data_IF_930945568571
#
_entry.id   IF_930945568571
#
_cell.length_a   1.000
_cell.length_b   1.000
_cell.length_c   1.000
_cell.angle_alpha   90.00
_cell.angle_beta   90.00
_cell.angle_gamma   90.00
#
_symmetry.space_group_name_H-M   'P 1'
#
loop_
_entity.id
_entity.type
_entity.pdbx_description
1 polymer ?
#
# COMPACT_ATOMS: atom_id res chain seq x y z
N UNK A 1 35.99 2.49 -20.03
CA UNK A 1 35.06 2.39 -19.20
C UNK A 1 34.24 1.73 -18.76
N UNK A 2 34.14 0.78 -19.33
CA UNK A 2 33.14 0.10 -19.05
C UNK A 2 33.11 -1.09 -17.78
N UNK A 3 34.00 -1.59 -17.36
CA UNK A 3 34.21 -2.12 -16.71
C UNK A 3 34.25 -1.75 -15.37
N UNK A 4 34.99 -1.06 -15.04
CA UNK A 4 34.54 -0.31 -13.84
C UNK A 4 33.59 0.45 -13.36
N UNK A 5 32.26 0.62 -14.05
CA UNK A 5 31.68 0.90 -14.01
C UNK A 5 30.47 -0.17 -13.61
N UNK A 6 30.98 -1.21 -14.62
CA UNK A 6 29.79 -2.45 -14.40
C UNK A 6 30.43 -3.27 -12.64
N UNK A 7 31.48 -2.99 -12.22
CA UNK A 7 31.89 -3.64 -11.27
C UNK A 7 31.57 -3.07 -9.75
N UNK A 8 31.10 -1.53 -10.24
CA UNK A 8 30.57 -0.96 -8.82
C UNK A 8 29.00 -0.90 -9.10
N UNK A 9 28.29 -0.86 -10.15
CA UNK A 9 27.35 -1.01 -10.46
C UNK A 9 26.94 -2.51 -9.65
N UNK A 10 27.68 -3.58 -9.96
CA UNK A 10 27.46 -5.23 -9.39
C UNK A 10 27.65 -5.07 -7.81
N UNK A 11 28.62 -4.09 -7.17
CA UNK A 11 28.98 -4.05 -5.96
C UNK A 11 27.83 -3.24 -5.39
N UNK A 12 27.72 -1.80 -5.50
CA UNK A 12 26.14 -1.34 -4.96
C UNK A 12 24.89 -2.13 -5.08
N UNK A 13 24.51 -3.29 -6.16
CA UNK A 13 23.27 -4.00 -5.80
C UNK A 13 23.48 -5.56 -5.16
N UNK A 14 24.79 -5.80 -4.63
CA UNK A 14 24.63 -6.53 -4.16
C UNK A 14 24.97 -6.03 -2.47
N UNK A 15 25.28 -4.83 -2.26
CA UNK A 15 25.61 -4.36 -0.89
C UNK A 15 24.03 -4.77 0.35
N UNK A 16 23.89 -5.26 0.91
CA UNK A 16 22.87 -5.86 2.11
C UNK A 16 22.07 -4.37 1.75
N UNK A 17 22.36 -2.66 2.56
CA UNK A 17 21.37 -1.57 2.13
C UNK A 17 22.62 -0.93 1.18
N UNK A 18 21.56 -0.35 0.01
CA UNK A 18 21.85 0.41 -1.05
C UNK A 18 22.31 2.04 0.08
N UNK A 19 23.47 2.51 -0.58
CA UNK A 19 23.68 3.89 0.38
C UNK A 19 22.93 5.00 0.32
N UNK A 20 22.41 4.92 -0.34
CA UNK A 20 21.42 6.06 -1.07
C UNK A 20 19.66 5.86 0.07
N UNK A 21 19.51 4.19 0.04
CA UNK A 21 18.27 4.06 1.07
C UNK A 21 18.43 4.61 2.49
N UNK A 22 19.84 4.10 2.94
CA UNK A 22 20.36 4.23 3.76
C UNK A 22 20.37 5.62 4.60
N UNK A 23 20.50 6.65 4.06
CA UNK A 23 20.92 7.77 3.53
C UNK A 23 19.10 8.54 3.85
N UNK A 24 18.29 8.16 3.13
CA UNK A 24 16.55 8.47 2.99
C UNK A 24 16.26 7.56 4.53
N UNK A 25 16.25 6.75 4.54
CA UNK A 25 15.77 5.87 6.08
C UNK A 25 16.16 7.00 7.43
N UNK A 26 17.28 7.29 6.93
CA UNK A 26 18.16 8.39 8.18
C UNK A 26 17.20 9.63 8.22
N UNK A 27 17.14 9.96 6.97
CA UNK A 27 16.63 11.37 6.99
C UNK A 27 15.20 11.23 7.53
N UNK A 28 14.56 9.73 7.16
CA UNK A 28 12.98 9.46 7.46
C UNK A 28 13.30 9.66 8.90
N UNK A 29 13.58 9.11 9.53
CA UNK A 29 13.96 8.88 11.04
C UNK A 29 14.42 10.00 12.18
N UNK A 30 14.88 10.81 11.26
CA UNK A 30 15.39 12.14 11.92
C UNK A 30 14.19 13.26 12.29
N UNK A 31 13.67 13.44 10.98
CA UNK A 31 11.86 13.91 10.48
C UNK A 31 10.81 13.14 11.48
N UNK A 32 10.66 11.83 12.16
CA UNK A 32 9.80 11.42 12.91
C UNK A 32 9.94 12.22 13.85
N UNK A 33 8.20 12.50 14.16
CA UNK A 33 8.19 13.22 15.40
C UNK A 33 8.66 12.25 16.69
N UNK A 34 8.60 12.91 18.34
CA UNK A 34 9.65 11.79 19.20
C UNK A 34 8.55 10.91 19.69
N UNK A 35 7.45 10.48 20.22
CA UNK A 35 6.73 10.04 20.61
C UNK A 35 6.69 8.41 19.68
N UNK A 36 6.76 8.62 18.35
CA UNK A 36 6.74 7.27 17.31
C UNK A 36 8.54 6.88 16.95
N UNK A 37 9.55 7.46 17.81
CA UNK A 37 11.03 6.99 17.62
C UNK A 37 10.85 5.64 18.75
N UNK A 38 10.57 4.50 18.67
CA UNK A 38 10.35 3.27 19.31
C UNK A 38 10.96 2.55 18.86
N UNK A 39 12.04 1.42 19.45
CA UNK A 39 12.20 -0.18 19.36
C UNK A 39 11.26 -0.72 17.92
N UNK A 40 9.77 -0.94 18.52
CA UNK A 40 8.93 -1.32 17.14
C UNK A 40 9.13 -0.76 16.28
N UNK A 41 9.21 1.19 15.76
CA UNK A 41 9.55 1.72 14.78
C UNK A 41 10.08 1.03 13.18
N UNK A 42 9.38 0.86 12.14
CA UNK A 42 9.72 0.36 10.75
C UNK A 42 10.21 1.39 9.78
N UNK A 43 9.66 2.61 10.33
CA UNK A 43 9.79 3.72 9.34
C UNK A 43 11.30 4.90 9.84
N UNK A 44 12.48 4.86 8.78
CA UNK A 44 13.56 5.00 9.15
C UNK A 44 14.35 4.23 9.55
N UNK A 45 14.04 2.80 10.07
CA UNK A 45 14.80 1.62 10.28
C UNK A 45 14.82 0.87 9.21
N UNK A 46 13.50 0.11 8.55
CA UNK A 46 13.27 -0.79 7.54
C UNK A 46 13.10 -0.02 6.07
N UNK A 47 12.10 1.03 6.79
CA UNK A 47 11.72 1.63 5.58
C UNK A 47 10.92 3.09 5.32
N UNK A 48 11.25 3.70 4.22
CA UNK A 48 11.20 5.11 4.68
C UNK A 48 9.37 5.31 4.36
N UNK A 49 9.08 4.53 3.75
CA UNK A 49 7.29 4.72 3.96
C UNK A 49 6.59 3.85 2.63
N UNK A 50 5.77 4.21 2.18
CA UNK A 50 4.62 3.48 1.09
C UNK A 50 4.29 5.02 0.46
N UNK A 51 4.70 4.97 -0.85
CA UNK A 51 4.18 6.12 -1.96
C UNK A 51 3.02 5.89 -3.01
N UNK A 52 2.43 6.72 -3.10
CA UNK A 52 1.32 7.10 -3.97
C UNK A 52 1.34 7.94 -5.08
N UNK A 53 0.68 7.65 -5.93
CA UNK A 53 0.65 8.57 -7.29
C UNK A 53 -0.66 9.53 -6.77
N UNK A 54 -1.10 11.44 -7.53
CA UNK A 54 -1.79 11.83 -7.05
C UNK A 54 -1.86 12.64 -8.99
N UNK A 55 -3.18 13.13 -9.26
CA UNK A 55 -3.41 14.06 -10.25
C UNK A 55 -3.52 13.24 -11.23
N UNK A 56 -3.05 11.75 -11.08
CA UNK A 56 -2.76 11.09 -12.71
C UNK A 56 -4.21 11.20 -13.75
N UNK A 57 -5.84 10.24 -12.88
CA UNK A 57 -6.70 10.61 -13.22
C UNK A 57 -7.70 10.13 -12.28
N UNK A 58 -8.31 11.00 -11.79
CA UNK A 58 -9.70 10.54 -10.88
C UNK A 58 -10.68 10.19 -10.93
N UNK A 59 -11.01 9.73 -12.48
CA UNK A 59 -12.35 8.96 -12.73
C UNK A 59 -12.28 7.13 -12.42
N UNK A 60 -13.93 7.58 -11.77
CA UNK A 60 -14.01 6.42 -11.59
C UNK A 60 -15.49 5.68 -11.90
N UNK A 61 -15.87 4.88 -11.75
CA UNK A 61 -17.28 4.01 -12.49
C UNK A 61 -18.49 3.50 -11.19
N UNK A 62 -17.45 3.63 -10.19
CA UNK A 62 -18.36 3.57 -9.08
C UNK A 62 -18.55 4.72 -8.35
N UNK A 63 -19.82 4.74 -7.03
CA UNK A 63 -19.72 5.86 -6.38
C UNK A 63 -20.42 4.94 -4.77
N UNK A 64 -19.11 5.62 -4.02
CA UNK A 64 -18.51 5.12 -2.55
C UNK A 64 -18.96 6.30 -1.96
N UNK A 65 -19.64 5.83 -0.81
CA UNK A 65 -19.92 6.95 0.33
C UNK A 65 -18.72 7.76 1.02
N UNK A 66 -17.72 6.62 1.51
CA UNK A 66 -16.81 7.03 2.09
C UNK A 66 -15.58 7.92 1.25
N UNK A 67 -15.69 7.99 -0.20
CA UNK A 67 -14.93 8.54 -1.27
C UNK A 67 -14.23 9.48 -0.92
N UNK A 68 -12.59 10.01 -1.17
CA UNK A 68 -12.11 11.36 -1.38
C UNK A 68 -12.33 11.84 -2.29
N UNK A 69 -12.81 10.84 -3.62
CA UNK A 69 -13.08 11.86 -4.94
C UNK A 69 -14.15 13.04 -4.91
N UNK A 70 -13.85 14.17 -5.05
CA UNK A 70 -14.36 15.40 -5.61
C UNK A 70 -15.59 15.19 -5.85
N UNK A 71 -16.55 16.09 -6.44
CA UNK A 71 -17.47 16.30 -7.18
C UNK A 71 -17.08 16.21 -8.45
N UNK A 72 -15.45 16.52 -9.15
CA UNK A 72 -15.20 16.90 -10.34
C UNK A 72 -14.41 15.78 -10.71
N UNK A 73 -14.04 15.03 -10.06
CA UNK A 73 -13.45 13.74 -10.50
C UNK A 73 -13.60 12.71 -11.60
N UNK A 74 -14.88 12.62 -11.29
CA UNK A 74 -15.86 11.83 -12.76
C UNK A 74 -16.04 12.59 -13.73
N UNK A 75 -15.59 14.19 -13.77
CA UNK A 75 -15.51 15.28 -14.88
C UNK A 75 -14.17 15.41 -16.14
N UNK A 76 -13.54 14.36 -15.24
CA UNK A 76 -11.81 14.19 -16.38
C UNK A 76 -11.87 13.13 -16.72
N UNK A 77 -11.17 13.59 -18.01
CA UNK A 77 -11.16 12.15 -19.18
C UNK A 77 -9.86 11.13 -19.03
N UNK A 78 -10.02 10.05 -18.76
CA UNK A 78 -8.61 9.18 -18.98
C UNK A 78 -7.96 9.41 -20.29
N UNK A 79 -7.00 9.67 -19.71
CA UNK A 79 -5.45 10.08 -20.86
C UNK A 79 -4.68 9.40 -20.41
N UNK A 80 -4.16 8.04 -21.03
CA UNK A 80 -2.96 7.53 -21.07
C UNK A 80 -1.66 8.16 -20.84
N UNK A 81 -1.56 9.15 -21.52
CA UNK A 81 -0.54 9.88 -21.99
C UNK A 81 0.09 10.40 -21.22
N UNK A 82 -0.61 11.40 -20.59
CA UNK A 82 -1.14 12.41 -19.05
C UNK A 82 -0.50 11.19 -18.12
N UNK A 83 -1.32 10.08 -17.65
CA UNK A 83 -0.86 9.30 -16.81
C UNK A 83 0.61 8.97 -16.94
N UNK A 84 0.96 8.61 -17.73
CA UNK A 84 2.12 7.85 -18.23
C UNK A 84 3.21 8.70 -17.28
N UNK A 85 3.21 9.95 -18.07
CA UNK A 85 3.68 11.08 -17.79
C UNK A 85 4.06 11.79 -16.41
N UNK A 86 2.88 12.16 -16.04
CA UNK A 86 2.16 12.34 -14.47
C UNK A 86 3.32 11.04 -13.23
N UNK A 87 2.85 9.59 -13.50
CA UNK A 87 3.38 8.65 -13.21
C UNK A 87 5.05 8.72 -12.91
N UNK A 88 5.68 9.35 -14.28
CA UNK A 88 6.88 9.10 -14.19
C UNK A 88 7.80 10.52 -13.59
N UNK A 89 6.97 11.54 -13.77
CA UNK A 89 7.30 12.89 -12.96
C UNK A 89 7.45 12.66 -11.33
N UNK A 90 6.84 12.06 -10.97
CA UNK A 90 6.06 11.49 -9.87
C UNK A 90 7.44 10.64 -8.64
N UNK A 91 7.42 9.71 -9.66
CA UNK A 91 8.68 8.17 -9.43
C UNK A 91 10.04 9.31 -9.57
N UNK A 92 10.01 9.94 -10.26
CA UNK A 92 11.77 10.05 -10.66
C UNK A 92 12.14 10.99 -9.53
N UNK A 93 10.66 12.28 -9.14
CA UNK A 93 10.82 12.98 -8.02
C UNK A 93 11.11 11.82 -6.46
N UNK A 94 10.18 10.86 -6.63
CA UNK A 94 10.57 9.99 -5.36
C UNK A 94 12.19 9.36 -5.38
N UNK A 95 12.43 8.70 -6.35
CA UNK A 95 13.81 8.07 -6.62
C UNK A 95 14.95 8.99 -6.19
N UNK A 96 14.76 10.20 -6.19
CA UNK A 96 15.61 11.52 -5.92
C UNK A 96 15.90 11.65 -4.36
N UNK A 97 14.54 11.72 -3.83
CA UNK A 97 14.03 11.71 -2.37
C UNK A 97 14.13 10.73 -1.20
N UNK A 98 13.27 9.71 -1.61
CA UNK A 98 13.51 8.47 -0.73
C UNK A 98 14.27 7.31 -1.53
N UNK A 99 15.46 7.77 -2.50
CA UNK A 99 16.29 6.52 -3.01
C UNK A 99 15.67 5.60 -3.98
N UNK A 100 16.52 4.40 -3.96
CA UNK A 100 16.27 3.54 -4.94
C UNK A 100 15.74 2.95 -5.69
N UNK A 101 14.79 2.28 -4.18
CA UNK A 101 13.78 1.00 -3.82
C UNK A 101 12.71 1.47 -2.63
N UNK A 102 11.39 1.64 -3.35
CA UNK A 102 10.22 2.04 -2.13
C UNK A 102 9.35 0.54 -2.95
N UNK A 103 7.68 0.82 -2.13
CA UNK A 103 7.12 0.34 -2.70
C UNK A 103 5.99 1.39 -2.97
N UNK A 104 5.27 2.05 -3.93
CA UNK A 104 4.19 2.34 -4.53
C UNK A 104 3.07 2.03 -5.06
N UNK A 105 2.14 2.83 -5.04
CA UNK A 105 0.51 2.41 -5.00
C UNK A 105 0.05 3.37 -6.12
N UNK A 106 -0.31 2.57 -7.76
CA UNK A 106 -1.21 3.62 -8.66
C UNK A 106 -2.25 3.59 -8.47
N UNK A 107 -2.52 4.54 -7.70
CA UNK A 107 -4.23 5.15 -7.16
C UNK A 107 -4.47 6.83 -7.60
N UNK A 108 -5.45 7.05 -7.55
CA UNK A 108 -5.99 8.12 -8.39
C UNK A 108 -7.78 8.16 -8.44
N UNK A 109 -7.46 6.91 -9.25
CA UNK A 109 -9.05 6.76 -9.94
C UNK A 109 -9.36 5.27 -9.90
N UNK A 110 -10.25 4.57 -10.73
CA UNK A 110 -10.32 3.44 -11.31
C UNK A 110 -9.62 2.80 -12.09
N UNK A 111 -8.26 2.48 -11.61
CA UNK A 111 -6.95 2.10 -12.63
C UNK A 111 -7.35 0.97 -13.53
N UNK A 112 -8.24 0.48 -13.55
CA UNK A 112 -8.83 -0.11 -14.80
C UNK A 112 -9.76 -0.28 -15.44
N UNK A 113 -9.77 1.22 -15.49
CA UNK A 113 -10.67 2.67 -16.55
C UNK A 113 -9.32 2.74 -17.48
N UNK A 114 -8.02 2.79 -17.11
CA UNK A 114 -7.42 2.79 -18.49
C UNK A 114 -7.26 1.52 -19.52
N UNK A 115 -6.64 2.12 -20.41
CA UNK A 115 -6.65 1.37 -21.76
C UNK A 115 -5.09 0.22 -21.32
N UNK A 116 -5.52 -0.99 -21.20
CA UNK A 116 -4.43 -2.06 -20.63
C UNK A 116 -3.47 -1.86 -20.87
N UNK A 117 -2.95 -1.02 -21.99
CA UNK A 117 -1.42 -0.95 -22.66
C UNK A 117 -1.04 0.31 -22.03
N UNK A 118 -1.77 1.11 -21.54
CA UNK A 118 -1.32 2.66 -21.12
C UNK A 118 -1.12 1.93 -18.78
N UNK A 119 -1.86 1.43 -18.59
CA UNK A 119 -2.29 0.89 -17.57
C UNK A 119 -0.60 -0.46 -17.38
N UNK A 120 -0.18 -0.69 -17.90
CA UNK A 120 1.38 -1.74 -18.13
C UNK A 120 2.24 -0.71 -18.29
N UNK A 121 2.22 0.90 -19.23
CA UNK A 121 3.64 1.62 -19.26
C UNK A 121 3.85 2.20 -18.03
N UNK A 122 2.59 1.99 -17.15
CA UNK A 122 2.73 2.97 -16.00
C UNK A 122 3.07 2.21 -15.14
N UNK A 123 2.70 0.95 -15.28
CA UNK A 123 3.35 0.05 -14.25
C UNK A 123 5.15 -0.02 -14.55
N UNK A 124 5.69 0.23 -15.68
CA UNK A 124 6.54 0.34 -16.08
C UNK A 124 7.69 1.31 -16.09
N UNK A 125 7.13 2.21 -15.88
CA UNK A 125 7.78 3.54 -15.66
C UNK A 125 7.90 3.76 -14.06
N UNK A 126 7.23 3.14 -13.48
CA UNK A 126 7.26 2.83 -11.59
C UNK A 126 8.43 2.01 -11.46
N UNK A 127 8.32 0.99 -12.35
CA UNK A 127 9.37 -0.32 -12.18
C UNK A 127 10.49 0.80 -12.97
N UNK A 128 11.11 1.64 -13.45
CA UNK A 128 12.30 1.91 -14.62
C UNK A 128 12.76 2.73 -13.20
N UNK A 129 11.70 3.12 -12.19
CA UNK A 129 12.44 4.12 -11.39
C UNK A 129 12.79 3.15 -9.99
N UNK A 130 12.70 2.15 -9.68
CA UNK A 130 12.72 1.21 -8.78
C UNK A 130 11.79 1.28 -7.73
N UNK A 131 10.27 1.33 -8.08
CA UNK A 131 9.71 1.34 -7.10
C UNK A 131 9.05 -0.66 -7.31
N UNK A 132 8.50 -1.28 -6.43
CA UNK A 132 7.41 -2.47 -6.84
C UNK A 132 6.12 -1.46 -6.83
N UNK A 133 5.38 -1.71 -7.92
CA UNK A 133 3.84 -1.12 -7.83
C UNK A 133 3.13 -1.67 -7.50
N UNK A 134 1.60 -1.03 -7.31
CA UNK A 134 0.59 -1.94 -6.72
C UNK A 134 -0.31 -1.35 -7.09
N UNK A 135 -1.02 -1.77 -7.96
CA UNK A 135 -2.40 -1.05 -8.55
C UNK A 135 -3.78 -1.27 -7.91
N UNK A 136 -3.92 0.20 -7.24
CA UNK A 136 -5.24 0.31 -7.01
C UNK A 136 -6.19 0.06 -7.53
N UNK A 137 -7.42 -1.01 -7.28
CA UNK A 137 -8.44 -1.27 -8.45
C UNK A 137 -10.14 -1.55 -7.71
N UNK A 138 -11.16 -1.15 -7.85
CA UNK A 138 -12.11 -2.38 -7.25
C UNK A 138 -12.59 -3.71 -7.79
N UNK A 139 -11.43 -4.23 -8.62
CA UNK A 139 -11.81 -5.43 -9.16
C UNK A 139 -12.22 -6.07 -9.73
N UNK A 140 -13.24 -4.80 -10.70
CA UNK A 140 -14.69 -4.83 -11.68
C UNK A 140 -13.60 -5.01 -13.52
N UNK A 141 -13.36 -6.07 -13.28
CA UNK A 141 -12.52 -6.26 -14.48
C UNK A 141 -12.88 -7.46 -15.09
N UNK A 142 -12.01 -7.95 -16.31
CA UNK A 142 -12.42 -9.21 -16.73
C UNK A 142 -11.15 -10.04 -16.82
N UNK A 143 -10.76 -11.22 -16.71
CA UNK A 143 -9.29 -11.69 -17.09
C UNK A 143 -8.64 -11.44 -18.05
N UNK A 144 -9.36 -10.92 -19.41
CA UNK A 144 -8.77 -10.24 -20.67
C UNK A 144 -7.84 -9.36 -20.06
N UNK A 145 -9.03 -8.15 -19.54
CA UNK A 145 -7.84 -6.64 -18.79
C UNK A 145 -6.28 -7.19 -18.46
N UNK A 146 -6.56 -8.21 -17.68
CA UNK A 146 -5.39 -8.58 -16.45
C UNK A 146 -4.68 -8.67 -17.60
N UNK A 147 -4.47 -9.98 -18.63
CA UNK A 147 -3.76 -10.41 -19.48
C UNK A 147 -3.20 -9.53 -20.80
N UNK A 148 -4.09 -8.64 -20.91
CA UNK A 148 -3.57 -7.33 -22.36
C UNK A 148 -2.84 -6.46 -21.01
N UNK A 149 -2.88 -5.90 -19.57
CA UNK A 149 -2.16 -5.55 -18.52
C UNK A 149 -0.40 -6.18 -18.74
N UNK A 150 -0.39 -7.32 -18.21
CA UNK A 150 0.94 -8.24 -18.73
C UNK A 150 1.04 -8.31 -19.11
N UNK A 151 0.69 -8.73 -20.34
CA UNK A 151 1.18 -9.65 -21.11
C UNK A 151 1.61 -8.50 -22.90
N UNK A 152 2.70 -8.69 -23.67
CA UNK A 152 3.15 -8.44 -24.63
C UNK A 152 2.29 -8.98 -25.81
N UNK A 153 2.48 -8.04 -26.76
CA UNK A 153 1.44 -8.14 -28.31
C UNK A 153 2.03 -9.59 -28.83
N UNK A 154 3.07 -10.47 -28.45
CA UNK A 154 3.56 -11.79 -28.89
C UNK A 154 3.05 -12.82 -27.63
N UNK A 155 2.49 -12.07 -26.59
CA UNK A 155 1.90 -13.00 -25.30
C UNK A 155 2.74 -13.52 -24.28
N UNK A 156 3.90 -12.72 -24.63
CA UNK A 156 5.07 -12.78 -23.50
C UNK A 156 5.26 -12.00 -22.03
N UNK A 157 5.06 -12.33 -20.65
CA UNK A 157 5.35 -11.51 -19.88
C UNK A 157 5.73 -10.44 -19.59
N UNK A 158 5.25 -9.42 -19.73
CA UNK A 158 6.05 -8.18 -19.37
C UNK A 158 6.49 -7.88 -18.25
N UNK A 159 5.92 -8.70 -16.80
CA UNK A 159 6.72 -8.46 -15.70
C UNK A 159 6.56 -9.75 -14.95
N UNK A 160 7.61 -10.20 -13.79
CA UNK A 160 7.34 -11.50 -13.38
C UNK A 160 6.90 -11.83 -12.43
N UNK A 161 6.41 -10.17 -11.80
CA UNK A 161 5.47 -10.04 -10.92
C UNK A 161 4.84 -8.82 -10.72
N UNK A 162 3.37 -8.96 -10.52
CA UNK A 162 2.33 -7.65 -10.35
C UNK A 162 1.97 -7.77 -8.66
N UNK A 163 1.65 -6.29 -8.48
CA UNK A 163 0.80 -6.82 -7.77
C UNK A 163 -1.15 -5.72 -7.84
N UNK A 164 -1.50 -6.01 -6.68
CA UNK A 164 -2.54 -5.32 -6.84
C UNK A 164 -3.08 -5.07 -5.33
N UNK A 165 -4.05 -4.51 -5.54
CA UNK A 165 -4.96 -3.90 -3.92
C UNK A 165 -6.53 -3.71 -4.64
N UNK A 166 -7.49 -4.96 -4.27
CA UNK A 166 -8.62 -4.67 -4.80
C UNK A 166 -9.21 -4.49 -3.30
N UNK A 167 -10.37 -3.00 -3.95
CA UNK A 167 -11.11 -2.76 -2.61
C UNK A 167 -12.66 -3.42 -3.26
N UNK A 168 -13.08 -3.48 -1.90
CA UNK A 168 -14.44 -4.54 -1.47
C UNK A 168 -15.15 -4.11 -0.30
N UNK A 169 -15.75 -2.88 -0.23
CA UNK A 169 -16.87 -2.79 0.60
C UNK A 169 -18.36 -2.46 0.02
N UNK A 170 -19.47 -2.97 1.23
CA UNK A 170 -21.06 -3.12 0.67
C UNK A 170 -21.43 -1.75 0.71
N UNK A 171 -20.53 -0.51 0.38
CA UNK A 171 -21.00 0.90 0.36
C UNK A 171 -20.38 1.66 -1.23
N UNK A 172 -20.18 0.39 -1.88
CA UNK A 172 -19.69 0.90 -3.41
C UNK A 172 -20.85 0.13 -4.36
N UNK A 173 -21.40 1.60 -4.85
CA UNK A 173 -22.36 1.43 -5.74
C UNK A 173 -21.86 1.08 -7.26
N UNK A 174 -22.24 0.34 -7.85
CA UNK A 174 -22.05 0.20 -9.58
C UNK A 174 -21.29 -0.91 -10.10
N UNK A 175 -20.72 -1.78 -8.69
CA UNK A 175 -20.32 -3.09 -9.17
C UNK A 175 -21.13 -3.67 -10.38
N UNK A 176 -20.66 -4.46 -11.53
CA UNK A 176 -20.97 -5.98 -12.40
C UNK A 176 -21.81 -6.34 -11.45
N UNK A 177 -22.86 -7.93 -11.84
CA UNK A 177 -23.37 -8.34 -11.27
C UNK A 177 -24.07 -8.22 -9.57
N UNK A 178 -23.44 -7.06 -8.72
CA UNK A 178 -24.16 -6.65 -7.90
C UNK A 178 -23.69 -5.42 -7.68
N UNK A 179 -25.01 -4.22 -8.26
CA UNK A 179 -24.70 -2.66 -8.12
C UNK A 179 -25.14 -2.00 -7.06
N UNK A 180 -26.13 -2.83 -6.24
CA UNK A 180 -26.20 -2.12 -4.45
C UNK A 180 -25.84 -3.41 -4.31
N UNK A 181 -24.94 -4.01 -3.51
CA UNK A 181 -24.71 -5.11 -2.25
C UNK A 181 -25.06 -4.70 -0.90
N UNK A 182 -26.19 -5.56 -0.41
CA UNK A 182 -26.98 -5.13 0.69
C UNK A 182 -25.30 -5.35 2.75
N UNK A 183 -25.10 -6.40 2.16
CA UNK A 183 -24.03 -6.78 3.14
C UNK A 183 -22.51 -7.07 1.98
N UNK A 184 -21.48 -7.35 3.39
CA UNK A 184 -20.07 -7.75 2.90
C UNK A 184 -20.11 -9.42 2.18
N UNK A 185 -21.22 -9.90 2.69
CA UNK A 185 -21.34 -11.31 2.52
C UNK A 185 -21.68 -11.35 0.67
N UNK A 186 -22.37 -11.12 0.30
CA UNK A 186 -22.66 -10.45 -1.33
C UNK A 186 -21.79 -10.40 -2.15
N UNK A 187 -20.87 -9.75 -1.81
CA UNK A 187 -19.22 -9.51 -2.04
C UNK A 187 -18.13 -10.72 -2.35
N UNK A 188 -18.37 -11.89 -1.41
CA UNK A 188 -17.36 -12.81 -1.43
C UNK A 188 -17.05 -13.52 -2.91
N UNK A 189 -18.62 -13.45 -3.51
CA UNK A 189 -18.01 -14.51 -4.89
C UNK A 189 -17.23 -13.08 -5.70
N UNK A 190 -17.31 -12.18 -5.63
CA UNK A 190 -16.48 -10.96 -6.68
C UNK A 190 -15.06 -10.64 -5.97
N UNK A 191 -14.94 -11.15 -4.63
CA UNK A 191 -13.15 -11.10 -3.76
C UNK A 191 -12.80 -12.73 -4.34
N UNK A 192 -13.46 -13.79 -4.19
CA UNK A 192 -13.44 -15.43 -4.62
C UNK A 192 -12.40 -14.91 -6.34
N UNK A 193 -13.89 -14.79 -7.42
CA UNK A 193 -13.50 -14.09 -8.69
C UNK A 193 -11.72 -13.60 -9.26
N UNK A 194 -11.75 -12.38 -7.87
CA UNK A 194 -10.91 -11.66 -8.50
C UNK A 194 -9.20 -12.37 -8.61
N UNK A 195 -9.45 -13.09 -7.23
CA UNK A 195 -8.42 -13.45 -6.86
C UNK A 195 -7.68 -14.86 -7.60
N UNK A 196 -8.99 -15.46 -8.00
CA UNK A 196 -8.93 -16.15 -8.69
C UNK A 196 -8.61 -16.25 -10.35
N UNK A 197 -8.52 -14.93 -10.71
CA UNK A 197 -7.43 -14.63 -11.66
C UNK A 197 -6.12 -14.55 -12.02
N UNK A 198 -5.31 -14.06 -10.91
CA UNK A 198 -4.25 -14.20 -10.56
C UNK A 198 -3.56 -15.43 -10.15
N UNK A 199 -4.29 -16.34 -10.07
CA UNK A 199 -3.67 -17.82 -9.68
C UNK A 199 -3.92 -18.67 -11.33
N UNK A 200 -5.01 -18.20 -11.73
CA UNK A 200 -4.98 -18.69 -13.22
C UNK A 200 -3.65 -17.85 -14.00
N UNK A 201 -3.51 -16.55 -13.74
CA UNK A 201 -2.20 -15.85 -14.33
C UNK A 201 -1.05 -16.76 -13.80
N UNK A 202 -0.89 -17.13 -12.71
CA UNK A 202 0.46 -17.70 -12.14
C UNK A 202 0.53 -19.19 -13.09
N UNK A 203 -1.06 -19.83 -13.05
CA UNK A 203 -0.51 -21.14 -13.64
C UNK A 203 -0.47 -21.09 -15.30
N UNK A 204 -1.02 -20.33 -15.85
CA UNK A 204 -1.08 -19.89 -17.16
C UNK A 204 0.25 -19.38 -18.15
N UNK A 205 0.51 -18.67 -17.26
CA UNK A 205 2.21 -17.73 -17.98
C UNK A 205 3.25 -17.36 -16.67
N UNK A 206 2.75 -18.02 -15.67
CA UNK A 206 3.77 -17.94 -14.92
C UNK A 206 4.20 -16.72 -14.10
N UNK A 207 3.38 -15.88 -14.36
CA UNK A 207 3.41 -14.83 -14.04
C UNK A 207 2.94 -14.61 -11.94
N UNK A 208 3.86 -14.33 -10.86
CA UNK A 208 3.56 -14.43 -9.75
C UNK A 208 2.53 -13.33 -9.81
N UNK A 209 1.82 -12.91 -8.16
CA UNK A 209 1.11 -12.03 -7.62
C UNK A 209 1.43 -11.66 -6.38
N UNK A 210 1.02 -10.49 -6.22
CA UNK A 210 0.94 -9.91 -4.83
C UNK A 210 -0.51 -9.07 -4.96
N UNK A 211 -1.37 -9.99 -3.96
CA UNK A 211 -2.65 -9.29 -3.89
C UNK A 211 -3.07 -8.56 -2.73
N UNK A 212 -3.56 -7.53 -2.47
CA UNK A 212 -3.88 -7.03 -0.71
C UNK A 212 -5.58 -6.97 -1.64
N UNK A 213 -6.77 -7.34 -0.22
CA UNK A 213 -7.79 -7.22 0.18
C UNK A 213 -7.97 -5.77 0.51
N UNK A 214 -8.27 -5.08 0.43
CA UNK A 214 -8.95 -3.52 0.99
C UNK A 214 -10.73 -3.51 1.16
N UNK A 215 -10.64 -2.83 2.30
CA UNK A 215 -12.11 -2.95 2.43
C UNK A 215 -12.22 -1.35 3.27
N UNK A 216 -13.00 -0.42 3.16
CA UNK A 216 -13.82 0.54 4.32
C UNK A 216 -14.65 0.00 4.79
N UNK A 217 -14.15 0.82 6.09
CA UNK A 217 -14.93 0.02 7.22
C UNK A 217 -15.71 1.17 8.15
N UNK A 218 -17.20 1.15 8.11
CA UNK A 218 -18.20 2.47 8.68
C UNK A 218 -18.90 1.89 9.63
N UNK A 219 -19.66 2.68 10.43
CA UNK A 219 -20.85 1.59 11.44
C UNK A 219 -21.80 0.85 11.16
N UNK A 220 -21.66 1.23 9.39
CA UNK A 220 -22.75 0.16 8.82
C UNK A 220 -22.37 -1.24 8.93
N UNK A 221 -20.79 -1.59 8.38
CA UNK A 221 -20.25 -2.59 7.98
C UNK A 221 -19.34 -3.27 9.32
N UNK A 222 -18.99 -2.21 10.19
CA UNK A 222 -18.06 -2.89 11.11
C UNK A 222 -18.28 -4.24 11.51
N UNK A 223 -19.68 -4.43 12.10
CA UNK A 223 -19.79 -5.79 12.34
C UNK A 223 -19.72 -7.22 11.47
N UNK A 224 -19.48 -6.81 10.28
CA UNK A 224 -19.40 -7.82 9.31
C UNK A 224 -17.79 -7.58 8.85
N UNK A 225 -16.73 -7.26 9.74
CA UNK A 225 -15.50 -7.18 9.40
C UNK A 225 -15.01 -8.71 9.56
N UNK A 226 -15.29 -9.50 11.10
CA UNK A 226 -15.41 -10.67 11.47
C UNK A 226 -15.15 -11.78 9.99
N UNK A 227 -16.45 -11.87 9.74
CA UNK A 227 -17.11 -12.39 8.33
C UNK A 227 -16.19 -12.30 7.43
N UNK A 228 -15.98 -10.93 6.67
CA UNK A 228 -14.96 -10.78 5.79
C UNK A 228 -13.40 -11.42 6.17
N UNK A 229 -12.65 -11.19 7.43
CA UNK A 229 -11.60 -11.82 7.85
C UNK A 229 -11.77 -13.33 7.39
N UNK A 230 -12.71 -14.08 7.52
CA UNK A 230 -12.62 -15.18 8.02
C UNK A 230 -12.60 -16.11 6.37
N UNK A 231 -13.41 -15.26 5.24
CA UNK A 231 -13.92 -15.66 4.44
C UNK A 231 -12.45 -14.96 3.35
N UNK A 232 -11.83 -14.33 3.48
CA UNK A 232 -10.77 -13.41 2.84
C UNK A 232 -8.89 -14.32 3.40
N UNK A 233 -9.67 -14.65 4.45
CA UNK A 233 -8.34 -15.84 4.61
C UNK A 233 -8.11 -17.42 4.48
N UNK A 234 -9.16 -17.61 3.28
CA UNK A 234 -9.30 -19.13 2.96
C UNK A 234 -8.97 -18.28 1.03
N UNK A 235 -8.47 -17.16 0.76
CA UNK A 235 -8.93 -16.66 -0.61
C UNK A 235 -7.20 -17.05 -0.39
N UNK A 236 -6.46 -16.46 -1.96
CA UNK A 236 -5.31 -16.43 -2.13
C UNK A 236 -4.55 -14.65 -2.16
N UNK A 237 -4.95 -13.90 -1.29
CA UNK A 237 -4.96 -12.55 -0.68
C UNK A 237 -3.52 -12.61 0.19
N UNK A 238 -2.58 -11.59 0.01
CA UNK A 238 -1.31 -11.87 0.60
C UNK A 238 -1.62 -10.94 1.78
N UNK A 239 -2.49 -10.02 1.15
CA UNK A 239 -2.26 -8.79 2.73
C UNK A 239 -4.05 -8.45 2.90
N UNK A 240 -4.29 -8.49 3.98
CA UNK A 240 -5.78 -8.00 4.30
C UNK A 240 -6.14 -6.57 5.03
N UNK A 241 -6.36 -5.84 4.69
CA UNK A 241 -6.20 -4.17 4.87
C UNK A 241 -7.51 -3.68 4.80
N UNK A 242 -8.21 -3.08 6.31
CA UNK A 242 -9.18 -2.61 6.80
C UNK A 242 -8.94 -1.25 7.17
N UNK A 243 -10.10 0.29 6.70
CA UNK A 243 -10.00 1.26 6.64
C UNK A 243 -11.01 2.19 7.55
N UNK A 244 -11.24 2.13 8.89
CA UNK A 244 -12.14 2.64 9.06
C UNK A 244 -11.94 4.14 8.46
N UNK A 245 -13.46 4.47 7.76
CA UNK A 245 -13.51 5.57 7.16
C UNK A 245 -13.80 7.27 8.12
N UNK A 246 -13.33 8.39 7.55
CA UNK A 246 -12.94 9.39 8.03
C UNK A 246 -13.93 10.76 7.24
N UNK A 247 -14.17 11.48 7.76
CA UNK A 247 -14.79 12.71 6.65
C UNK A 247 -13.86 13.20 6.45
N UNK A 248 -13.55 12.88 4.74
CA UNK A 248 -13.11 13.26 3.26
C UNK A 248 -13.31 13.19 2.07
N UNK A 249 -13.27 13.86 1.22
CA UNK A 249 -13.45 14.06 0.19
C UNK A 249 -14.82 14.66 0.08
N UNK A 250 -16.14 14.80 -0.67
CA UNK A 250 -17.36 15.16 -1.22
C UNK A 250 -18.21 15.18 -0.12
N UNK A 251 -18.40 16.05 1.19
CA UNK A 251 -19.28 16.09 1.98
C UNK A 251 -21.12 15.86 2.19
N UNK A 252 -21.48 15.56 0.86
CA UNK A 252 -22.57 15.75 0.15
C UNK A 252 -22.90 13.76 0.13
N UNK A 253 -21.60 13.30 0.15
CA UNK A 253 -21.67 11.47 0.20
C UNK A 253 -22.07 11.05 1.68
N UNK A 254 -22.00 12.15 2.80
CA UNK A 254 -22.19 11.45 4.32
C UNK A 254 -23.67 12.14 4.42
N UNK A 255 -24.42 11.28 5.14
CA UNK A 255 -25.60 11.10 5.29
C UNK A 255 -26.10 11.30 7.03
N UNK A 256 -24.91 11.22 7.68
CA UNK A 256 -25.43 10.79 9.22
C UNK A 256 -24.47 11.61 10.35
N UNK A 257 -24.15 11.94 11.39
CA UNK A 257 -23.29 11.92 12.74
C UNK A 257 -22.64 10.58 12.97
N UNK A 258 -21.82 10.38 11.86
CA UNK A 258 -20.64 9.05 11.84
C UNK A 258 -20.16 8.57 13.16
N UNK A 259 -20.34 8.19 14.06
CA UNK A 259 -19.79 7.69 15.44
C UNK A 259 -18.38 7.20 14.84
N UNK A 260 -17.14 7.81 15.70
CA UNK A 260 -15.95 7.24 15.03
C UNK A 260 -15.44 5.77 15.45
N UNK A 261 -15.21 5.31 14.61
CA UNK A 261 -14.86 3.44 14.38
C UNK A 261 -13.22 3.70 14.76
N UNK A 262 -13.22 3.63 15.93
CA UNK A 262 -11.69 3.15 16.41
C UNK A 262 -10.88 2.41 15.53
N UNK A 263 -9.20 2.35 15.71
CA UNK A 263 -8.94 1.30 14.98
C UNK A 263 -8.96 0.01 16.16
N UNK A 264 -9.68 0.41 17.44
CA UNK A 264 -9.41 -1.02 17.93
C UNK A 264 -10.51 -2.04 17.89
N UNK A 265 -11.42 -1.39 17.50
CA UNK A 265 -12.90 -1.78 17.07
C UNK A 265 -12.89 -3.03 16.01
N UNK A 266 -12.05 -1.98 14.96
CA UNK A 266 -11.85 -3.01 13.40
C UNK A 266 -10.83 -3.75 14.36
N UNK A 267 -10.09 -3.76 14.57
CA UNK A 267 -8.38 -4.91 14.99
C UNK A 267 -9.01 -5.96 15.68
N UNK A 268 -10.43 -5.78 16.85
CA UNK A 268 -10.82 -6.58 17.57
C UNK A 268 -11.36 -7.82 16.52
N UNK A 269 -12.01 -7.01 15.82
CA UNK A 269 -13.29 -8.01 14.38
C UNK A 269 -12.49 -8.74 13.46
N UNK A 270 -11.16 -8.09 13.39
CA UNK A 270 -10.21 -8.81 12.21
C UNK A 270 -9.72 -10.00 13.07
N UNK A 271 -9.43 -10.32 14.93
CA UNK A 271 -9.06 -11.12 15.46
C UNK A 271 -10.09 -12.20 15.64
N UNK A 272 -11.21 -11.79 16.17
CA UNK A 272 -12.63 -12.35 15.82
C UNK A 272 -13.12 -13.45 14.61
N UNK A 273 -12.80 -12.66 13.40
CA UNK A 273 -12.16 -13.60 12.04
C UNK A 273 -11.65 -14.47 11.67
N UNK A 274 -10.40 -14.04 12.63
CA UNK A 274 -9.30 -15.00 12.06
C UNK A 274 -9.52 -16.11 13.55
N UNK A 275 -10.37 -16.35 13.91
CA UNK A 275 -10.08 -16.96 15.64
C UNK A 275 -9.04 -17.46 16.29
N UNK A 276 -8.61 -16.28 16.31
CA UNK A 276 -7.28 -16.04 17.26
C UNK A 276 -6.90 -14.93 17.13
N UNK A 277 -5.92 -14.37 17.99
CA UNK A 277 -5.07 -13.14 18.24
C UNK A 277 -3.84 -12.99 17.56
N UNK A 278 -4.26 -11.49 16.73
CA UNK A 278 -2.77 -10.92 15.47
C UNK A 278 -2.29 -9.97 16.41
N UNK A 279 -1.37 -10.05 17.45
CA UNK A 279 -0.81 -9.06 18.07
C UNK A 279 -0.19 -8.02 16.84
N UNK A 280 -0.19 -6.66 16.81
CA UNK A 280 0.84 -5.91 15.87
C UNK A 280 2.10 -5.36 16.60
N UNK A 281 1.77 -4.97 18.05
CA UNK A 281 2.38 -4.45 18.86
C UNK A 281 4.07 -4.63 18.81
N UNK A 282 4.70 -5.71 17.82
CA UNK A 282 5.88 -6.34 17.64
C UNK A 282 5.95 -5.37 16.43
N UNK A 283 5.32 -4.68 16.17
CA UNK A 283 5.90 -3.98 14.93
C UNK A 283 5.38 -2.27 14.67
N UNK A 284 5.72 -1.16 14.58
CA UNK A 284 4.94 -0.02 14.41
C UNK A 284 5.52 0.27 13.30
N UNK A 285 4.41 1.05 12.25
CA UNK A 285 4.40 1.83 11.09
C UNK A 285 4.00 2.73 11.22
N UNK A 286 4.88 4.11 11.56
CA UNK A 286 4.18 5.48 11.98
C UNK A 286 3.40 5.73 12.88
N UNK A 287 2.48 6.47 13.18
CA UNK A 287 1.51 6.55 14.40
C UNK A 287 0.80 5.25 14.94
N UNK A 288 0.73 4.70 16.05
CA UNK A 288 -0.50 3.80 16.10
C UNK A 288 -1.71 4.01 16.32
N UNK A 289 -2.18 5.43 16.71
CA UNK A 289 -3.56 6.02 15.92
C UNK A 289 -3.92 5.64 14.50
N UNK A 290 -2.95 6.09 13.70
CA UNK A 290 -2.98 5.85 12.10
C UNK A 290 -3.42 4.42 11.73
N UNK A 291 -2.32 3.62 12.11
CA UNK A 291 -1.57 2.91 11.36
C UNK A 291 -1.10 1.16 12.19
N UNK A 292 -1.90 0.36 12.50
CA UNK A 292 -1.61 -0.88 12.83
C UNK A 292 -1.60 -1.73 12.45
N UNK A 293 -0.24 -2.90 12.18
CA UNK A 293 0.23 -3.63 11.40
C UNK A 293 0.77 -5.37 11.48
N UNK A 294 0.38 -6.27 11.48
CA UNK A 294 0.84 -7.34 11.79
C UNK A 294 1.34 -8.87 10.76
N UNK A 295 2.05 -9.66 10.78
CA UNK A 295 2.79 -10.30 9.51
C UNK A 295 2.21 -11.85 10.29
N UNK A 296 1.24 -13.03 9.99
CA UNK A 296 1.22 -14.32 10.41
C UNK A 296 1.82 -15.21 9.26
N UNK A 297 2.52 -15.94 9.53
CA UNK A 297 2.64 -17.25 9.14
C UNK A 297 1.40 -18.16 8.88
N UNK A 298 1.01 -18.37 7.82
CA UNK A 298 0.03 -19.58 7.52
C UNK A 298 0.15 -20.60 7.22
N UNK A 299 -0.47 -21.89 7.55
CA UNK A 299 -0.28 -23.09 7.20
C UNK A 299 -1.25 -23.54 6.92
N UNK A 300 -2.21 -23.03 6.52
CA UNK A 300 -3.66 -23.33 6.16
C UNK A 300 -4.73 -23.38 6.89
N UNK A 301 -4.42 -23.87 8.13
CA UNK A 301 -5.22 -24.40 9.50
C UNK A 301 -4.87 -23.21 10.87
N UNK A 302 -3.36 -22.29 10.36
CA UNK A 302 -3.34 -21.94 12.10
C UNK A 302 -2.84 -20.36 11.63
N UNK A 303 -2.93 -19.58 11.88
CA UNK A 303 -2.22 -18.42 11.64
C UNK A 303 -1.28 -18.36 13.34
N UNK A 304 0.09 -18.01 12.99
CA UNK A 304 1.06 -18.14 13.75
C UNK A 304 1.76 -16.69 13.29
N UNK A 305 1.82 -15.48 14.33
CA UNK A 305 2.15 -14.04 14.05
C UNK A 305 3.45 -14.56 14.14
N UNK A 306 3.97 -13.67 13.25
CA UNK A 306 5.82 -13.97 13.22
C UNK A 306 6.53 -13.13 14.54
N UNK A 307 6.12 -12.08 14.89
CA UNK A 307 6.86 -11.52 16.53
C UNK A 307 5.21 -11.87 17.34
N UNK A 308 5.66 -12.75 18.63
CA UNK A 308 5.20 -12.54 19.74
C UNK A 308 5.38 -11.26 20.88
N UNK A 309 4.65 -10.05 20.82
CA UNK A 309 5.09 -9.06 21.79
C UNK A 309 5.39 -9.66 23.25
N UNK A 310 4.66 -10.53 24.02
CA UNK A 310 4.97 -10.91 24.78
C UNK A 310 6.27 -11.76 25.40
N UNK A 311 6.84 -12.48 24.06
CA UNK A 311 7.84 -13.04 24.28
C UNK A 311 9.45 -12.31 24.03
N UNK A 312 10.11 -11.70 25.05
CA UNK A 312 11.11 -10.94 24.63
C UNK A 312 11.85 -11.23 24.43
N UNK A 313 12.23 -12.37 24.35
CA UNK A 313 12.88 -12.84 22.96
C UNK A 313 12.92 -12.46 21.63
N UNK A 314 11.69 -12.88 21.26
CA UNK A 314 11.27 -12.21 19.70
C UNK A 314 11.68 -10.40 19.88
N UNK A 315 11.46 -9.79 20.69
CA UNK A 315 11.52 -8.21 20.45
C UNK A 315 13.08 -7.76 20.58
N UNK A 316 13.82 -9.02 21.47
CA UNK A 316 15.17 -8.70 21.12
C UNK A 316 15.62 -8.83 19.76
N UNK A 317 15.50 -10.11 19.15
CA UNK A 317 15.31 -10.49 17.77
C UNK A 317 14.98 -9.35 16.62
N UNK A 318 13.82 -9.30 17.16
CA UNK A 318 13.57 -8.23 16.42
C UNK A 318 14.43 -7.11 16.05
N UNK A 319 14.88 -6.07 17.26
CA UNK A 319 15.28 -5.41 17.41
C UNK A 319 16.74 -5.13 16.74
N UNK A 320 17.63 -6.33 17.02
CA UNK A 320 18.87 -6.44 16.77
C UNK A 320 18.62 -7.10 14.89
N UNK A 321 18.01 -7.36 14.88
CA UNK A 321 17.88 -7.83 13.27
C UNK A 321 17.40 -6.25 12.40
N UNK A 322 16.38 -5.06 12.94
CA UNK A 322 16.66 -4.08 12.45
C UNK A 322 17.63 -2.67 12.80
N UNK A 323 18.36 -3.47 13.62
CA UNK A 323 19.49 -2.45 13.54
C UNK A 323 20.59 -2.96 12.99
N UNK A 324 20.84 -3.95 12.30
CA UNK A 324 21.91 -4.43 11.58
C UNK A 324 21.43 -4.90 10.31
N UNK A 325 20.14 -5.38 9.92
CA UNK A 325 19.13 -5.18 8.77
C UNK A 325 18.49 -4.49 8.12
N UNK A 326 18.06 -3.70 9.06
CA UNK A 326 17.16 -2.65 8.58
C UNK A 326 17.48 -2.14 6.93
N UNK A 327 16.41 -1.67 5.77
CA UNK A 327 16.82 -1.43 4.80
C UNK A 327 16.97 -2.46 4.03
N UNK A 328 17.47 -3.70 4.13
CA UNK A 328 17.50 -4.88 2.92
C UNK A 328 15.83 -5.44 2.86
N UNK A 329 16.48 -5.05 1.17
CA UNK A 329 15.33 -5.23 0.18
C UNK A 329 15.54 -6.33 -0.94
N UNK A 330 14.06 -7.02 -1.06
CA UNK A 330 14.38 -8.61 -1.85
C UNK A 330 13.36 -7.98 -2.99
N UNK A 331 12.09 -7.57 -2.83
CA UNK A 331 11.55 -7.38 -4.02
C UNK A 331 12.04 -7.15 -5.10
N UNK A 332 11.69 -7.73 -6.54
CA UNK A 332 12.02 -7.78 -8.16
C UNK A 332 13.41 -7.67 -8.09
N UNK A 333 14.34 -8.43 -7.29
CA UNK A 333 15.56 -8.66 -7.33
C UNK A 333 16.41 -10.00 -7.35
N UNK A 334 16.94 -10.24 -8.26
CA UNK A 334 17.54 -11.65 -9.06
C UNK A 334 18.23 -12.48 -8.23
N UNK A 335 17.94 -13.49 -7.64
CA UNK A 335 17.94 -14.61 -6.50
C UNK A 335 19.43 -14.74 -5.84
N UNK A 336 21.31 -14.36 -7.43
CA UNK A 336 21.71 -14.54 -7.01
C UNK A 336 22.01 -13.73 -6.13
N UNK A 337 22.03 -12.20 -6.72
CA UNK A 337 22.09 -10.80 -5.73
C UNK A 337 21.55 -11.16 -4.26
N UNK A 338 20.21 -11.63 -4.08
CA UNK A 338 19.42 -11.85 -2.94
C UNK A 338 20.51 -12.78 -2.24
N UNK A 339 20.85 -13.81 -2.72
CA UNK A 339 21.86 -14.47 -1.94
C UNK A 339 23.15 -13.75 -1.61
N UNK A 340 24.23 -12.99 -2.43
CA UNK A 340 24.91 -12.35 -1.73
C UNK A 340 24.58 -11.43 -1.09
N UNK A 341 23.59 -10.25 -0.59
CA UNK A 341 23.20 -9.56 0.29
C UNK A 341 22.92 -10.47 1.03
N UNK A 342 22.83 -11.30 1.31
CA UNK A 342 22.72 -12.43 2.60
C UNK A 342 23.63 -12.63 3.18
N UNK A 343 24.62 -13.53 2.18
CA UNK A 343 25.14 -13.57 2.54
C UNK A 343 26.84 -12.48 2.93
N UNK A 344 26.42 -11.31 2.66
CA UNK A 344 27.29 -10.31 3.04
C UNK A 344 26.81 -9.37 4.14
N UNK A 345 25.51 -9.68 5.02
CA UNK A 345 24.55 -8.65 6.01
C UNK A 345 25.03 -10.12 6.86
N UNK A 346 25.01 -11.37 6.79
CA UNK A 346 25.69 -12.54 7.69
C UNK A 346 27.27 -12.51 8.11
N UNK A 347 28.14 -12.53 6.80
CA UNK A 347 29.75 -11.67 7.37
C UNK A 347 29.95 -10.78 7.94
N UNK A 348 28.95 -9.59 8.15
CA UNK A 348 29.31 -8.35 8.26
C UNK A 348 28.76 -8.71 10.21
N UNK A 349 27.73 -9.18 10.03
CA UNK A 349 27.12 -9.65 11.38
C UNK A 349 26.99 -11.28 11.87
N UNK A 350 28.09 -11.79 12.10
CA UNK A 350 28.20 -13.57 12.30
C UNK A 350 27.19 -14.14 13.16
N UNK A 351 27.25 -12.99 14.44
CA UNK A 351 26.76 -13.26 15.80
C UNK A 351 25.18 -13.52 15.40
N UNK A 352 24.36 -12.95 14.26
CA UNK A 352 23.31 -12.66 14.14
C UNK A 352 22.50 -13.86 13.51
N UNK A 353 23.05 -15.15 13.10
CA UNK A 353 23.03 -16.51 12.59
C UNK A 353 22.59 -16.87 14.21
N UNK A 354 23.13 -17.49 14.93
CA UNK A 354 22.32 -18.04 16.28
C UNK A 354 20.73 -17.60 16.56
N UNK A 355 20.67 -16.24 16.30
CA UNK A 355 19.53 -15.05 16.45
C UNK A 355 18.52 -15.50 16.08
N UNK A 356 19.12 -15.59 14.60
CA UNK A 356 17.75 -15.86 13.37
C UNK A 356 17.21 -17.40 13.41
N UNK A 357 18.25 -18.27 13.63
CA UNK A 357 17.89 -19.91 13.65
C UNK A 357 17.47 -19.94 14.91
N UNK A 358 17.30 -19.52 16.13
CA UNK A 358 16.34 -19.34 17.52
C UNK A 358 14.84 -19.01 17.11
N UNK A 359 14.98 -17.78 16.41
CA UNK A 359 13.89 -16.90 15.76
C UNK A 359 13.09 -17.99 15.13
N UNK A 360 13.52 -18.43 14.28
CA UNK A 360 13.00 -19.44 13.28
C UNK A 360 12.67 -20.86 14.20
N UNK A 361 13.52 -21.74 15.04
CA UNK A 361 12.99 -22.35 15.23
C UNK A 361 11.27 -21.85 16.75
N UNK A 362 11.63 -20.98 16.97
CA UNK A 362 10.57 -20.47 18.01
C UNK A 362 9.14 -20.07 16.94
N UNK A 363 9.19 -19.81 16.31
CA UNK A 363 8.44 -19.47 14.77
C UNK A 363 7.83 -20.88 14.31
N UNK A 364 8.66 -22.06 14.09
CA UNK A 364 8.31 -23.31 13.55
C UNK A 364 7.31 -24.05 14.93
N UNK A 365 8.03 -23.80 15.96
CA UNK A 365 7.53 -24.41 16.60
C UNK A 365 5.93 -24.18 17.27
N UNK A 366 5.89 -22.74 17.51
CA UNK A 366 4.45 -21.65 17.54
C UNK A 366 3.49 -22.20 16.18
N UNK A 367 3.83 -22.58 14.78
CA UNK A 367 2.89 -23.13 13.73
C UNK A 367 2.91 -24.37 14.34
N UNK A 368 3.03 -25.14 15.17
CA UNK A 368 2.77 -26.78 15.04
C UNK A 368 4.13 -27.51 14.82
N UNK A 369 5.30 -26.94 14.83
CA UNK A 369 6.24 -27.98 14.65
C UNK A 369 6.52 -27.95 12.64
N UNK A 370 7.72 -28.63 12.85
CA UNK A 370 8.22 -28.67 11.35
C UNK A 370 7.58 -29.70 10.88
N UNK A 371 6.86 -30.89 10.99
CA UNK A 371 5.88 -31.45 10.38
C UNK A 371 4.53 -30.89 9.76
N UNK A 372 4.13 -29.83 10.49
CA UNK A 372 3.11 -29.10 10.32
C UNK A 372 3.75 -28.07 8.90
N UNK A 373 4.54 -27.24 9.08
CA UNK A 373 5.13 -26.30 8.34
C UNK A 373 5.80 -27.02 7.10
N UNK A 374 6.52 -28.44 7.11
CA UNK A 374 6.43 -28.97 6.22
C UNK A 374 5.60 -29.40 5.35
N UNK A 375 4.12 -30.34 5.79
CA UNK A 375 3.10 -30.81 5.02
C UNK A 375 2.75 -29.53 4.51
N UNK A 376 2.40 -28.41 5.29
CA UNK A 376 1.50 -27.18 4.42
C UNK A 376 2.63 -26.28 3.36
N UNK A 377 4.03 -26.09 3.60
CA UNK A 377 4.89 -26.63 2.49
C UNK A 377 5.10 -26.75 1.36
N UNK A 378 4.64 -28.50 1.09
CA UNK A 378 4.42 -29.68 0.16
C UNK A 378 3.06 -29.18 -0.15
N UNK A 379 2.10 -28.83 0.58
CA UNK A 379 0.91 -28.61 -0.24
C UNK A 379 0.54 -27.51 -0.33
N UNK A 380 1.61 -26.61 -0.84
CA UNK A 380 1.72 -25.71 -1.46
C UNK A 380 0.35 -24.22 -0.70
N UNK A 381 0.27 -24.62 0.56
CA UNK A 381 -0.79 -24.04 1.73
C UNK A 381 0.02 -22.64 2.94
N UNK A 382 1.93 -22.91 2.41
CA UNK A 382 2.37 -22.16 3.33
C UNK A 382 2.67 -20.90 2.77
N UNK A 383 2.16 -19.76 3.80
CA UNK A 383 2.06 -18.43 3.45
C UNK A 383 1.93 -17.41 3.97
N UNK A 384 2.79 -15.83 4.03
CA UNK A 384 2.20 -14.82 4.95
C UNK A 384 1.43 -14.09 4.55
N UNK A 385 0.34 -13.93 5.42
CA UNK A 385 -0.48 -13.11 5.26
C UNK A 385 -0.26 -11.63 6.47
N UNK A 386 -0.37 -10.32 5.54
CA UNK A 386 -0.07 -9.10 6.64
C UNK A 386 -1.75 -8.58 6.53
N UNK A 387 -1.76 -8.15 8.13
CA UNK A 387 -2.89 -7.66 8.63
C UNK A 387 -2.82 -6.18 8.41
N UNK A 388 -3.64 -5.08 8.15
CA UNK A 388 -3.20 -4.06 7.93
C UNK A 388 -4.52 -2.88 8.35
N UNK A 389 -4.22 -2.10 9.38
CA UNK A 389 -5.46 -1.59 9.57
C UNK A 389 -5.05 -0.07 9.42
N UNK A 390 -5.75 0.69 8.37
CA UNK A 390 -5.69 2.30 8.53
C UNK A 390 -6.33 3.23 8.58
N UNK A 391 -6.45 4.19 9.53
CA UNK A 391 -7.61 4.71 10.49
C UNK A 391 -6.79 5.90 9.84
N UNK A 392 -7.75 6.88 8.48
CA UNK A 392 -7.62 8.14 8.23
C UNK A 392 -8.13 9.41 9.16
N UNK A 393 -7.86 10.72 8.81
CA UNK A 393 -7.92 11.71 9.82
C UNK A 393 -8.96 12.47 9.08
N UNK A 394 -10.23 12.77 9.97
CA UNK A 394 -10.96 14.14 9.07
C UNK A 394 -10.32 15.15 9.08
N UNK A 395 -11.29 15.70 7.54
CA UNK A 395 -10.40 16.69 6.67
C UNK A 395 -10.87 17.66 7.59
N UNK A 396 -11.67 18.20 8.65
CA UNK A 396 -12.06 19.40 9.66
C UNK A 396 -10.72 19.26 10.62
N UNK A 397 -9.77 18.55 10.87
CA UNK A 397 -8.65 18.40 11.82
C UNK A 397 -7.78 18.39 10.46
N UNK A 398 -7.10 17.96 9.48
CA UNK A 398 -6.22 18.14 8.82
C UNK A 398 -5.61 19.00 8.14
N UNK A 399 -7.08 19.68 7.26
CA UNK A 399 -6.54 20.98 6.97
C UNK A 399 -5.98 22.10 8.06
N UNK A 400 -6.55 22.56 9.38
CA UNK A 400 -6.00 23.36 10.03
C UNK A 400 -4.62 23.09 10.81
N UNK A 401 -4.27 21.76 10.81
CA UNK A 401 -3.00 20.58 11.34
C UNK A 401 -1.74 21.24 10.03
N UNK A 402 -2.30 21.12 9.16
CA UNK A 402 -1.11 20.93 7.86
C UNK A 402 -0.88 22.53 7.74
N UNK A 403 -2.17 23.14 7.88
CA UNK A 403 -2.16 24.84 7.19
C UNK A 403 -0.69 25.77 9.23
N UNK A 404 -0.88 24.90 9.82
CA UNK A 404 0.08 24.93 10.86
C UNK A 404 1.45 24.43 11.06
N UNK A 405 1.87 23.44 10.55
CA UNK A 405 2.72 22.60 9.99
C UNK A 405 3.41 23.17 9.20
N UNK A 406 2.82 24.11 7.73
CA UNK A 406 3.67 25.23 7.00
C UNK A 406 3.86 26.04 7.39
N UNK A 407 3.24 26.72 8.62
CA UNK A 407 4.29 27.52 9.24
C UNK A 407 5.14 27.00 10.45
N UNK A 408 5.48 26.31 10.29
CA UNK A 408 6.67 25.41 11.47
C UNK A 408 5.76 25.69 13.10
N UNK A 409 4.80 25.74 12.83
CA UNK A 409 3.56 26.12 14.31
C UNK A 409 2.89 24.87 14.84
N UNK A 410 3.35 24.77 16.33
CA UNK A 410 2.77 23.58 16.79
C UNK A 410 1.44 24.40 17.44
N UNK A 411 0.48 23.38 17.23
CA UNK A 411 -0.97 23.76 17.58
C UNK A 411 -1.17 23.92 19.82
N UNK A 412 -1.99 24.77 20.07
CA UNK A 412 -2.15 24.60 21.38
C UNK A 412 -3.43 23.84 21.65
N UNK A 413 -4.48 23.52 20.43
CA UNK A 413 -5.17 22.57 20.72
C UNK A 413 -4.89 21.06 20.79
N UNK A 414 -5.02 20.34 21.82
CA UNK A 414 -5.10 19.04 21.69
C UNK A 414 -5.25 18.23 20.74
N UNK A 415 -6.51 18.41 19.93
CA UNK A 415 -6.72 17.74 18.96
C UNK A 415 -6.00 17.76 17.40
N UNK A 416 -5.93 18.89 17.26
CA UNK A 416 -4.96 19.29 16.04
C UNK A 416 -3.53 18.92 16.39
N UNK A 417 -3.02 19.17 17.40
CA UNK A 417 -1.64 18.73 17.80
C UNK A 417 -1.64 17.19 17.19
N UNK A 418 -2.38 16.43 18.30
CA UNK A 418 -2.38 14.67 17.79
C UNK A 418 -2.37 14.87 16.21
N UNK A 419 -2.93 15.52 15.29
CA UNK A 419 -3.15 15.38 14.06
C UNK A 419 -1.61 15.94 13.40
N UNK A 420 -1.43 16.99 13.98
CA UNK A 420 0.05 17.51 13.38
C UNK A 420 0.86 16.17 13.53
N UNK A 421 1.68 15.24 15.02
CA UNK A 421 1.67 14.11 15.33
C UNK A 421 1.41 12.80 14.09
N UNK A 422 0.67 12.90 13.70
CA UNK A 422 -0.12 11.98 13.28
C UNK A 422 -0.08 12.28 11.67
N UNK A 423 0.27 13.38 11.22
CA UNK A 423 0.74 13.64 9.90
C UNK A 423 2.52 13.81 9.82
N UNK A 424 3.51 13.97 10.92
CA UNK A 424 4.61 14.22 10.48
C UNK A 424 5.07 12.54 10.85
N UNK A 425 4.68 11.33 11.11
CA UNK A 425 4.29 10.38 11.06
C UNK A 425 3.67 9.58 10.29
N UNK A 426 3.74 10.14 9.30
CA UNK A 426 2.71 9.79 8.11
C UNK A 426 3.33 8.25 7.49
N UNK A 427 3.23 7.42 7.04
CA UNK A 427 3.55 6.26 6.80
C UNK A 427 3.20 6.29 4.97
N UNK A 428 2.17 7.02 4.77
CA UNK A 428 1.66 6.79 3.15
C UNK A 428 1.62 8.25 2.82
N UNK A 429 2.59 8.55 1.98
CA UNK A 429 3.16 9.79 1.18
C UNK A 429 2.66 10.16 -0.36
N UNK A 430 2.47 10.86 -0.90
CA UNK A 430 2.04 11.64 -2.31
C UNK A 430 3.40 12.58 -2.65
N UNK A 431 3.84 12.41 -3.74
CA UNK A 431 4.72 12.98 -4.40
C UNK A 431 4.53 14.41 -5.66
N UNK A 432 5.14 15.53 -4.76
CA UNK A 432 4.33 16.54 -5.68
C UNK A 432 5.76 17.11 -6.14
N UNK A 433 6.09 17.05 -7.22
CA UNK A 433 7.41 16.88 -8.08
C UNK A 433 7.53 18.68 -8.12
N UNK A 434 6.07 19.36 -8.41
CA UNK A 434 6.21 20.34 -8.94
C UNK A 434 5.89 21.75 -7.93
N UNK A 435 5.75 21.02 -6.33
CA UNK A 435 6.05 21.90 -5.80
C UNK A 435 7.86 21.59 -4.74
N UNK A 436 8.17 20.53 -4.95
CA UNK A 436 9.67 19.23 -4.55
C UNK A 436 9.21 19.12 -2.96
N UNK A 437 7.62 18.73 -2.83
CA UNK A 437 7.13 18.20 -1.66
C UNK A 437 6.56 16.62 -1.64
N UNK A 438 6.80 16.12 -0.38
CA UNK A 438 5.82 15.04 0.33
C UNK A 438 4.80 15.64 1.09
N UNK A 439 4.07 14.88 0.62
CA UNK A 439 2.41 15.02 1.09
C UNK A 439 2.12 14.04 2.17
N UNK A 440 1.49 14.18 3.17
CA UNK A 440 0.59 13.08 3.89
C UNK A 440 -0.31 12.35 3.12
N UNK A 441 -0.89 11.42 3.05
CA UNK A 441 -1.87 10.98 1.96
C UNK A 441 -3.53 11.41 2.73
N UNK A 442 -3.33 11.46 4.16
CA UNK A 442 -4.47 12.37 4.42
C UNK A 442 -4.69 13.54 4.16
N UNK A 443 -3.66 14.56 3.94
CA UNK A 443 -3.79 15.66 3.45
C UNK A 443 -3.81 15.91 2.00
N UNK A 444 -3.13 15.20 1.19
CA UNK A 444 -3.65 15.26 -0.18
C UNK A 444 -5.31 14.88 -0.31
N UNK A 445 -5.29 13.73 0.46
CA UNK A 445 -6.96 13.89 0.08
C UNK A 445 -8.12 14.42 0.69
N UNK A 446 -8.20 14.82 1.91
CA UNK A 446 -8.90 16.11 2.54
C UNK A 446 -8.36 17.15 1.97
N UNK A 447 -7.58 17.44 1.69
CA UNK A 447 -7.28 19.29 1.20
C UNK A 447 -6.98 19.10 -0.29
N UNK A 448 -5.89 18.52 -0.84
CA UNK A 448 -5.75 18.72 -1.92
C UNK A 448 -6.51 18.13 -3.43
N UNK A 449 -6.51 17.52 -3.27
CA UNK A 449 -7.55 16.13 -4.21
C UNK A 449 -8.60 17.24 -4.98
N UNK A 450 -9.50 17.97 -4.39
CA UNK A 450 -10.75 18.75 -4.85
C UNK A 450 -10.40 20.12 -5.74
N UNK A 451 -9.13 20.75 -5.47
CA UNK A 451 -8.34 21.78 -6.02
C UNK A 451 -7.50 21.59 -7.29
N UNK A 452 -7.13 19.84 -6.91
CA UNK A 452 -6.21 19.01 -8.30
C UNK A 452 -7.32 18.72 -9.54
N UNK A 453 -8.18 18.29 -8.93
CA UNK A 453 -9.37 17.86 -9.51
C UNK A 453 -9.84 18.33 -10.75
N UNK A 454 -10.37 19.89 -10.31
CA UNK A 454 -10.69 21.13 -10.66
C UNK A 454 -9.86 21.68 -12.05
N UNK A 455 -8.56 21.08 -11.84
CA UNK A 455 -7.48 21.75 -12.34
C UNK A 455 -7.31 20.78 -13.86
N UNK A 456 -7.37 19.42 -13.17
CA UNK A 456 -7.53 18.64 -14.24
C UNK A 456 -8.83 18.66 -15.09
N UNK A 457 -9.83 19.24 -14.68
CA UNK A 457 -11.12 18.68 -15.53
C UNK A 457 -10.67 20.03 -16.60
N UNK A 458 -9.82 21.10 -16.27
CA UNK A 458 -9.95 21.80 -17.35
C UNK A 458 -8.67 21.76 -18.29
N UNK A 459 -7.79 20.74 -17.96
CA UNK A 459 -6.72 20.63 -18.62
C UNK A 459 -7.18 19.52 -19.74
N UNK A 460 -8.02 18.23 -19.43
CA UNK A 460 -8.56 16.97 -19.19
C UNK A 460 -10.37 16.94 -19.67
N UNK A 461 -11.14 17.67 -20.49
CA UNK A 461 -12.04 17.65 -20.28
C UNK A 461 -12.87 16.51 -21.11
N UNK A 462 -13.45 15.81 -20.80
CA UNK A 462 -14.54 14.88 -20.95
C UNK A 462 -15.20 15.35 -22.15
N UNK A 463 -15.23 16.53 -23.16
CA UNK A 463 -15.39 16.97 -23.89
C UNK A 463 -14.62 18.10 -24.60
N UNK A 464 -13.88 17.89 -26.07
CA UNK A 464 -12.71 19.00 -26.05
C UNK A 464 -14.15 20.26 -26.20
N UNK A 465 -13.01 21.26 -25.95
CA UNK A 465 -13.63 22.40 -26.43
C UNK A 465 -13.42 23.21 -27.28
N UNK A 466 -14.52 23.25 -27.64
CA UNK A 466 -14.18 23.41 -29.70
C UNK A 466 -13.80 25.33 -29.19
N UNK A 467 -12.65 25.26 -30.09
CA UNK A 467 -12.21 26.96 -29.39
C UNK A 467 -13.14 27.59 -30.39
N UNK A 468 -14.20 28.61 -29.50
CA UNK A 468 -15.53 29.26 -30.35
C UNK A 468 -14.46 29.74 -31.11
N UNK A 469 -15.16 30.54 -32.51
CA UNK A 469 -14.41 30.85 -33.47
C UNK A 469 -14.41 32.21 -33.32
N UNK A 470 -13.24 32.92 -33.11
CA UNK A 470 -12.86 33.91 -33.17
C UNK A 470 -14.40 34.60 -34.11
N UNK A 471 -15.28 35.18 -33.69
CA UNK A 471 -16.12 36.17 -34.51
C UNK A 471 -15.25 37.47 -35.07
N UNK A 472 -15.20 38.03 -36.04
CA UNK A 472 -14.35 38.93 -36.32
C UNK A 472 -14.98 40.32 -35.69
N UNK A 473 -14.24 41.15 -35.13
CA UNK A 473 -15.28 42.31 -34.41
C UNK A 473 -14.95 43.34 -35.80
N UNK A 474 -16.14 43.93 -35.63
CA UNK A 474 -16.41 45.01 -36.99
C UNK A 474 -15.56 46.24 -37.17
#
# INVERSE_FOLDING_TARGET
MKIAALLRSVELLTRPVHPESRAAMDQRWAGLPGHVKTPAQLLGRSAVGCEGTHGVFPKCNLTCSPCYHSADANKVRIDGEHTITAVTQQMEFLRRVRGPRAHAQLIGGEVSLLPANDHAAALQAMHANGREPMSMTHGDFDYDYLLDVVLDDEGRPRFRKVSFAAHFDSLMRGRRGAVRPRNEAELNPFRARFAEMFVALKHDHGVSSYIAHNMTVTPANVDQVAEVTHAVLGMPYDMLSFQPAAYIGDDRRWSEDFEEITIDAVWSRIEAGAGQPIPWQGTQFGDTRCNRTAVALSTGSVLTPLLDPDDPRDLAARDRLLNHHGGMYFGGTPAWIVGTKILRALLAHPDDLPVIVSFARRLVRRAGGLGAVASAAWSRRLSFKTFVVHNFMDAADVAPAWALMERGVTSADPKIRETQERLGSCMYAMSHPETGRLVPACVQHSSLDAAENAGLRKMLPLRPVTPAAAEPQP
#
